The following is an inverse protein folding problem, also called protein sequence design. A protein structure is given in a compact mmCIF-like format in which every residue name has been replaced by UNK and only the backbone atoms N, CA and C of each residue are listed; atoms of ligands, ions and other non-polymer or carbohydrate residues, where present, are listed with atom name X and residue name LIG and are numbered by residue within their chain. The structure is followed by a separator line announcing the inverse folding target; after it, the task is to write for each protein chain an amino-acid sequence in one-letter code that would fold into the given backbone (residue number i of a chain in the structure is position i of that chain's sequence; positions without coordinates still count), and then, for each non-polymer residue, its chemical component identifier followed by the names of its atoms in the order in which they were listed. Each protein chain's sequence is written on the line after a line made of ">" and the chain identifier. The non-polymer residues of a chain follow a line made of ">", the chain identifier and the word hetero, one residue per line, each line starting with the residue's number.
data_IF_568920655074
#
_entry.id   IF_568920655074
#
_cell.length_a   1.000
_cell.length_b   1.000
_cell.length_c   1.000
_cell.angle_alpha   90.00
_cell.angle_beta   90.00
_cell.angle_gamma   90.00
#
_symmetry.space_group_name_H-M   'P 1'
#
loop_
_entity.id
_entity.type
_entity.pdbx_description
1 polymer ?
#
# COMPACT_ATOMS: atom_id res chain seq x y z
N UNK A 1 9.27 26.31 39.02
CA UNK A 1 8.37 25.47 39.03
C UNK A 1 8.96 23.86 38.30
N UNK A 2 8.67 22.98 38.95
CA UNK A 2 9.31 21.63 38.76
C UNK A 2 8.97 20.94 37.86
N UNK A 3 10.09 21.07 36.91
CA UNK A 3 9.71 19.48 35.28
C UNK A 3 9.90 18.49 36.17
N UNK A 4 8.02 17.93 36.38
CA UNK A 4 8.28 16.40 36.35
C UNK A 4 8.82 15.53 35.39
N UNK A 5 9.83 15.05 36.44
CA UNK A 5 10.20 14.01 35.87
C UNK A 5 9.53 12.97 34.80
N UNK A 6 9.22 13.05 33.87
CA UNK A 6 8.32 11.77 32.93
C UNK A 6 9.65 10.96 32.91
N UNK A 7 8.76 10.05 33.15
CA UNK A 7 9.76 8.15 33.16
C UNK A 7 9.85 7.96 31.39
N UNK A 8 11.44 8.66 31.36
CA UNK A 8 12.03 8.32 29.68
C UNK A 8 11.51 6.62 29.68
N UNK A 9 11.06 6.38 28.46
CA UNK A 9 10.61 4.81 28.27
C UNK A 9 12.07 4.12 27.49
N UNK A 10 12.00 2.92 27.88
CA UNK A 10 12.96 2.40 27.58
C UNK A 10 12.59 2.44 25.84
N UNK A 11 13.80 2.08 25.06
CA UNK A 11 13.80 2.29 23.57
C UNK A 11 13.20 0.62 22.89
N UNK A 12 13.26 -0.13 23.71
CA UNK A 12 13.07 -1.27 23.35
C UNK A 12 11.92 -2.09 23.89
N UNK A 13 11.16 -1.11 24.62
CA UNK A 13 9.81 -1.63 25.42
C UNK A 13 8.58 -1.29 24.55
N UNK A 14 8.01 -2.34 24.66
CA UNK A 14 6.46 -2.01 24.08
C UNK A 14 5.71 -0.93 24.26
N UNK A 15 6.32 -0.26 25.51
CA UNK A 15 5.23 0.62 26.23
C UNK A 15 6.03 1.85 24.65
N UNK A 16 7.27 1.82 24.82
CA UNK A 16 7.88 2.86 23.37
C UNK A 16 7.15 2.92 22.37
N UNK A 17 7.08 1.46 21.71
CA UNK A 17 6.57 1.07 20.65
C UNK A 17 5.09 1.41 20.04
N UNK A 18 4.00 1.20 21.56
CA UNK A 18 2.78 2.21 21.67
C UNK A 18 2.47 3.42 21.76
N UNK A 19 3.31 3.93 22.17
CA UNK A 19 3.24 5.52 22.06
C UNK A 19 3.44 6.21 20.90
N UNK A 20 4.29 5.46 20.19
CA UNK A 20 5.31 6.43 18.88
C UNK A 20 4.23 5.81 17.76
N UNK A 21 3.40 4.43 17.66
CA UNK A 21 2.54 3.68 17.25
C UNK A 21 1.39 5.02 17.16
N UNK A 22 0.48 4.99 18.48
CA UNK A 22 -0.61 5.59 18.71
C UNK A 22 -0.41 7.17 17.73
N UNK A 23 0.82 8.14 17.90
CA UNK A 23 0.98 9.42 17.39
C UNK A 23 0.94 9.12 15.84
N UNK A 24 1.81 8.24 15.53
CA UNK A 24 1.38 7.99 13.62
C UNK A 24 0.11 7.57 13.57
N UNK A 25 -0.65 6.83 14.14
CA UNK A 25 -2.34 6.64 13.87
C UNK A 25 -3.02 7.68 14.09
N UNK A 26 -2.77 8.18 15.06
CA UNK A 26 -3.27 9.96 15.48
C UNK A 26 -3.46 10.71 14.27
N UNK A 27 -1.88 10.80 13.75
CA UNK A 27 -1.60 11.77 12.35
C UNK A 27 -2.21 11.24 11.10
N UNK A 28 -2.48 9.90 10.94
CA UNK A 28 -3.29 9.50 10.22
C UNK A 28 -5.17 9.92 9.95
N UNK A 29 -5.38 9.72 11.35
CA UNK A 29 -6.89 9.88 11.22
C UNK A 29 -6.86 11.75 11.30
N UNK A 30 -5.91 12.56 11.14
CA UNK A 30 -5.85 14.00 10.75
C UNK A 30 -5.87 14.00 9.04
N UNK A 31 -5.35 12.96 8.50
CA UNK A 31 -4.98 13.09 6.77
C UNK A 31 -3.80 12.43 6.79
N UNK A 32 -3.00 12.16 7.34
CA UNK A 32 -1.22 11.80 7.02
C UNK A 32 -1.56 10.55 6.69
N UNK A 33 -0.76 10.01 5.40
CA UNK A 33 -0.95 8.57 4.45
C UNK A 33 0.49 8.04 5.88
N UNK A 34 -0.19 6.75 6.24
CA UNK A 34 0.89 5.98 7.44
C UNK A 34 2.15 5.84 6.95
N UNK A 35 2.91 5.90 6.00
CA UNK A 35 4.19 6.02 5.57
C UNK A 35 5.15 7.26 5.85
N UNK A 36 4.27 8.30 5.58
CA UNK A 36 4.32 9.70 5.86
C UNK A 36 4.32 9.80 7.13
N UNK A 37 3.33 9.41 8.04
CA UNK A 37 3.05 9.38 9.51
C UNK A 37 4.33 9.08 10.16
N UNK A 38 4.50 7.31 10.14
CA UNK A 38 6.10 7.00 10.43
C UNK A 38 6.95 7.76 10.46
N UNK A 39 7.49 8.14 8.97
CA UNK A 39 8.65 9.31 8.77
C UNK A 39 8.75 10.14 9.58
N UNK A 40 7.88 10.75 9.80
CA UNK A 40 7.51 12.08 10.45
C UNK A 40 7.67 11.46 12.22
N UNK A 41 7.01 9.94 12.57
CA UNK A 41 7.13 10.30 14.10
C UNK A 41 8.79 9.93 14.07
N UNK A 42 8.98 8.70 13.21
CA UNK A 42 11.01 8.23 13.32
C UNK A 42 11.76 9.49 13.43
N UNK A 43 11.50 10.43 12.58
CA UNK A 43 12.45 11.67 12.49
C UNK A 43 12.47 12.42 14.05
N UNK A 44 11.10 12.92 14.27
CA UNK A 44 10.83 13.74 15.43
C UNK A 44 11.35 13.60 16.51
N UNK A 45 11.06 12.03 16.97
CA UNK A 45 11.65 11.01 17.89
C UNK A 45 12.97 10.63 18.10
N UNK A 46 14.06 10.95 16.64
CA UNK A 46 15.43 9.94 16.52
C UNK A 46 15.07 8.68 17.03
N UNK A 47 13.81 7.99 16.44
CA UNK A 47 13.55 6.40 16.72
C UNK A 47 14.57 5.81 16.47
N UNK A 48 15.57 5.03 17.06
CA UNK A 48 16.47 4.16 17.31
C UNK A 48 16.14 2.96 16.14
N UNK A 49 16.87 2.30 15.45
CA UNK A 49 16.36 1.05 14.04
C UNK A 49 15.97 0.45 14.90
N UNK A 50 16.46 -0.39 15.97
CA UNK A 50 15.56 -1.33 16.37
C UNK A 50 14.65 -1.42 17.04
N UNK A 51 13.84 -0.07 17.01
CA UNK A 51 12.66 -0.18 17.67
C UNK A 51 11.64 0.49 16.66
N UNK A 52 12.47 0.83 15.39
CA UNK A 52 11.20 0.87 14.20
C UNK A 52 10.44 -0.37 13.50
N UNK A 53 10.92 -1.26 14.00
CA UNK A 53 10.15 -2.68 13.22
C UNK A 53 8.75 -2.66 14.10
N UNK A 54 9.00 -2.57 15.56
CA UNK A 54 7.96 -3.11 16.33
C UNK A 54 6.93 -1.94 16.69
N UNK A 55 6.98 -0.73 16.07
CA UNK A 55 6.69 0.46 15.79
C UNK A 55 5.77 0.01 14.58
N UNK A 56 6.48 -0.33 13.36
CA UNK A 56 5.83 -0.13 12.00
C UNK A 56 4.71 -1.64 12.04
N UNK A 57 5.12 -2.30 13.20
CA UNK A 57 4.18 -3.42 13.04
C UNK A 57 2.52 -2.91 13.79
N UNK A 58 2.66 -2.35 14.77
CA UNK A 58 1.92 -2.01 15.51
C UNK A 58 0.58 -1.21 14.55
N UNK A 59 0.92 -0.22 14.16
CA UNK A 59 0.92 0.58 13.43
C UNK A 59 0.01 0.20 12.17
N UNK A 60 0.40 -0.55 11.47
CA UNK A 60 -0.09 -1.33 9.91
C UNK A 60 -0.95 -2.15 10.84
N UNK A 61 -1.02 -2.96 12.18
CA UNK A 61 -1.96 -3.94 12.16
C UNK A 61 -3.03 -3.31 12.95
N UNK A 62 -2.81 -1.89 13.51
CA UNK A 62 -3.93 -1.14 14.09
C UNK A 62 -4.85 -0.11 12.79
N UNK A 63 -4.07 -0.20 11.95
CA UNK A 63 -4.82 0.55 10.48
C UNK A 63 -5.96 -0.81 10.27
N UNK A 64 -5.42 -2.19 9.90
CA UNK A 64 -5.97 -3.40 9.63
C UNK A 64 -7.43 -3.18 10.44
N UNK A 65 -7.04 -3.33 11.49
CA UNK A 65 -8.08 -3.83 12.45
C UNK A 65 -8.57 -2.49 13.29
N UNK A 66 -9.01 -1.30 12.43
CA UNK A 66 -8.73 0.07 13.36
C UNK A 66 -11.12 0.33 13.57
N UNK A 67 -11.71 -0.59 12.26
CA UNK A 67 -12.26 -0.63 12.44
C UNK A 67 -13.43 -1.42 13.40
N UNK A 68 -13.00 -2.55 13.83
CA UNK A 68 -13.16 -3.25 14.92
C UNK A 68 -12.54 -2.85 16.58
N UNK A 69 -11.58 -2.11 16.24
CA UNK A 69 -11.32 -1.57 17.67
C UNK A 69 -11.89 -0.52 18.19
N UNK A 70 -12.47 0.60 17.07
CA UNK A 70 -13.24 1.58 17.36
C UNK A 70 -14.80 1.05 17.97
N UNK A 71 -15.08 0.38 17.43
CA UNK A 71 -16.40 -0.21 18.12
C UNK A 71 -16.14 -1.17 19.51
N UNK A 72 -15.16 -1.80 19.27
CA UNK A 72 -15.09 -1.87 20.87
C UNK A 72 -14.28 -1.10 22.14
N UNK A 73 -14.09 -0.08 21.23
CA UNK A 73 -13.53 0.82 22.68
C UNK A 73 -15.07 1.87 22.84
N UNK A 74 -16.14 1.83 21.72
CA UNK A 74 -17.23 2.24 22.16
C UNK A 74 -18.11 0.97 23.13
N UNK A 75 -17.96 0.22 22.57
CA UNK A 75 -18.74 -0.72 23.96
C UNK A 75 -17.90 -1.00 25.37
N UNK A 76 -16.52 -0.76 25.42
CA UNK A 76 -16.02 -0.57 26.43
C UNK A 76 -15.85 0.55 27.26
N UNK A 77 -16.36 1.74 26.71
CA UNK A 77 -16.01 3.11 27.30
C UNK A 77 -17.61 4.23 27.23
N UNK A 78 -18.45 4.46 27.99
CA UNK A 78 -19.62 4.79 27.98
C UNK A 78 -19.35 6.40 27.39
N UNK A 79 -17.95 7.08 27.45
CA UNK A 79 -17.54 7.97 26.70
C UNK A 79 -16.45 8.10 26.35
N UNK A 80 -15.91 7.37 24.96
CA UNK A 80 -14.35 7.25 24.37
C UNK A 80 -13.77 8.67 24.62
N UNK A 81 -12.43 8.64 24.60
CA UNK A 81 -11.48 9.95 24.58
C UNK A 81 -11.95 10.61 23.12
N UNK A 82 -11.54 11.91 22.91
CA UNK A 82 -12.09 12.60 21.52
C UNK A 82 -10.86 11.62 20.79
N UNK A 83 -10.92 11.61 19.02
CA UNK A 83 -9.69 11.38 18.96
C UNK A 83 -8.27 12.05 18.79
N UNK A 84 -7.31 11.41 18.97
CA UNK A 84 -6.08 12.23 19.62
C UNK A 84 -5.45 10.77 19.63
N UNK A 85 -3.98 10.80 20.25
CA UNK A 85 -3.05 10.18 20.96
C UNK A 85 -3.52 9.03 21.67
N UNK A 86 -4.56 9.79 22.68
CA UNK A 86 -5.36 8.56 23.31
C UNK A 86 -5.80 8.18 23.13
N UNK A 87 -6.85 7.85 22.00
CA UNK A 87 -7.98 7.36 21.40
C UNK A 87 -7.07 6.14 20.23
N UNK A 88 -5.84 6.77 20.02
CA UNK A 88 -5.46 5.59 19.13
C UNK A 88 -4.26 4.87 20.23
N UNK A 89 -3.81 4.99 21.07
CA UNK A 89 -3.15 4.48 22.26
C UNK A 89 -4.42 2.96 22.92
N UNK A 90 -5.38 3.71 22.85
CA UNK A 90 -6.23 2.12 23.01
C UNK A 90 -6.70 1.61 21.79
N UNK A 91 -6.58 2.16 20.59
CA UNK A 91 -6.98 1.29 19.58
C UNK A 91 -5.70 0.15 19.29
N UNK A 92 -4.29 0.69 19.38
CA UNK A 92 -3.68 0.18 19.46
C UNK A 92 -3.57 -1.16 20.36
N UNK A 93 -3.35 -0.54 21.65
CA UNK A 93 -3.74 -1.77 22.43
C UNK A 93 -5.06 -2.95 21.96
N UNK A 94 -5.63 -2.73 22.18
CA UNK A 94 -7.02 -3.26 21.42
C UNK A 94 -6.77 -4.29 19.98
N UNK A 95 -6.49 -3.30 19.40
CA UNK A 95 -5.79 -4.10 18.27
C UNK A 95 -4.75 -5.35 18.26
N UNK A 96 -3.72 -5.05 19.25
CA UNK A 96 -3.15 -6.36 19.57
C UNK A 96 -3.14 -7.95 20.32
N UNK A 97 -4.70 -7.38 20.67
CA UNK A 97 -5.58 -8.38 22.36
C UNK A 97 -6.76 -8.70 21.84
N UNK A 98 -7.30 -8.31 20.29
CA UNK A 98 -8.83 -8.49 20.18
C UNK A 98 -8.31 -9.75 18.64
N UNK A 99 -7.65 -10.27 18.47
CA UNK A 99 -7.98 -11.19 17.48
C UNK A 99 -8.85 -12.17 17.91
N UNK A 100 -9.60 -13.01 17.06
CA UNK A 100 -10.28 -13.86 17.08
C UNK A 100 -9.78 -14.88 17.10
N UNK A 101 -10.27 -16.16 17.96
CA UNK A 101 -9.82 -17.53 17.81
C UNK A 101 -9.43 -18.02 16.86
N UNK A 102 -10.09 -18.07 15.59
CA UNK A 102 -9.89 -18.79 14.46
C UNK A 102 -8.90 -18.07 13.67
N UNK A 103 -8.45 -16.77 13.85
CA UNK A 103 -7.24 -15.99 13.26
C UNK A 103 -5.91 -16.74 13.50
N UNK A 104 -5.53 -18.28 12.39
CA UNK A 104 -4.09 -18.66 12.52
C UNK A 104 -3.10 -17.87 12.92
N UNK A 105 -2.47 -17.96 14.03
CA UNK A 105 -1.59 -16.81 14.37
C UNK A 105 -1.15 -17.04 15.87
N UNK A 106 -0.46 -16.96 16.54
CA UNK A 106 -0.06 -16.30 18.01
C UNK A 106 -0.71 -14.82 18.63
N UNK A 107 -0.99 -14.40 19.43
CA UNK A 107 -0.73 -12.96 19.76
C UNK A 107 0.30 -12.48 19.54
N UNK A 108 0.95 -11.43 19.19
CA UNK A 108 2.29 -10.78 19.45
C UNK A 108 2.95 -11.21 20.63
N UNK A 109 2.17 -10.13 21.35
CA UNK A 109 2.41 -9.80 23.17
C UNK A 109 1.36 -10.72 23.83
N UNK A 110 1.81 -11.72 24.88
CA UNK A 110 1.11 -11.66 26.22
C UNK A 110 0.03 -10.46 26.42
N UNK A 111 -1.66 -10.57 26.34
CA UNK A 111 -2.61 -10.00 26.83
C UNK A 111 -2.24 -8.76 27.85
N UNK A 112 -2.11 -9.57 28.74
CA UNK A 112 -1.75 -8.83 30.01
C UNK A 112 -0.11 -7.49 29.98
N UNK A 113 0.47 -8.49 29.36
CA UNK A 113 1.77 -7.21 29.09
C UNK A 113 1.61 -5.91 28.30
N UNK A 114 0.87 -6.20 27.35
CA UNK A 114 0.44 -4.86 26.16
C UNK A 114 -0.72 -4.43 27.41
N UNK A 115 -1.97 -4.66 27.99
CA UNK A 115 -2.04 -3.83 29.24
C UNK A 115 -1.03 -2.78 29.75
N UNK A 116 -0.30 -3.67 30.32
CA UNK A 116 0.11 -2.73 31.67
C UNK A 116 1.54 -1.90 30.44
N UNK A 117 2.15 -2.26 29.48
CA UNK A 117 2.91 -1.42 28.65
C UNK A 117 2.31 -0.43 28.11
N UNK A 118 0.65 -0.08 27.59
CA UNK A 118 -0.24 0.41 27.47
C UNK A 118 -0.55 1.82 28.30
N UNK A 119 -0.63 1.42 30.14
CA UNK A 119 -0.70 1.93 31.23
C UNK A 119 0.71 3.07 31.32
N UNK A 120 1.58 2.03 30.65
CA UNK A 120 3.29 2.92 31.04
C UNK A 120 3.24 3.99 29.74
N UNK A 121 3.02 3.24 28.57
CA UNK A 121 2.96 4.08 27.68
C UNK A 121 2.14 6.04 28.15
N UNK A 122 0.81 5.32 28.37
CA UNK A 122 -0.16 6.86 28.67
C UNK A 122 0.49 7.42 30.23
N UNK A 123 1.32 6.95 30.85
CA UNK A 123 1.38 7.60 32.11
C UNK A 123 2.97 8.44 32.16
N UNK A 124 3.58 8.11 30.75
CA UNK A 124 5.01 8.60 30.35
C UNK A 124 4.56 9.83 29.52
N UNK A 125 3.27 10.07 29.10
CA UNK A 125 2.84 11.07 27.75
C UNK A 125 2.24 12.13 28.76
N UNK A 126 2.80 13.42 28.83
CA UNK A 126 2.23 14.75 29.24
C UNK A 126 0.49 14.79 29.25
N UNK A 127 0.25 14.73 27.95
CA UNK A 127 -1.34 14.76 28.11
C UNK A 127 -2.06 13.60 28.25
N UNK A 128 -1.77 12.47 28.43
CA UNK A 128 -2.34 11.30 28.12
C UNK A 128 -1.99 10.65 30.39
N UNK A 129 -1.27 11.36 31.01
CA UNK A 129 -0.92 10.70 32.35
C UNK A 129 -2.05 10.48 32.88
N UNK A 130 -2.77 11.93 33.24
CA UNK A 130 -4.04 11.80 34.14
C UNK A 130 -5.08 10.59 33.24
N UNK A 131 -4.87 10.49 32.43
CA UNK A 131 -6.09 8.90 31.71
C UNK A 131 -5.42 7.37 32.15
N UNK A 132 -4.27 7.68 32.93
CA UNK A 132 -3.62 6.09 32.92
C UNK A 132 -4.69 5.33 34.04
N UNK A 133 -5.77 5.51 34.47
CA UNK A 133 -6.53 4.80 35.12
C UNK A 133 -7.81 4.09 34.40
N UNK A 134 -8.02 5.05 33.36
CA UNK A 134 -9.08 4.96 31.96
C UNK A 134 -8.49 3.86 31.31
N UNK A 135 -6.94 4.13 30.90
CA UNK A 135 -6.53 2.99 30.38
C UNK A 135 -6.52 1.84 30.69
N UNK A 136 -6.14 1.78 32.15
CA UNK A 136 -5.89 -0.05 32.47
C UNK A 136 -7.49 -0.49 33.15
N UNK A 137 -8.52 0.54 33.17
CA UNK A 137 -9.98 0.08 33.61
C UNK A 137 -10.37 -0.39 31.91
N UNK A 138 -10.10 0.31 30.68
CA UNK A 138 -10.65 -0.27 30.03
C UNK A 138 -10.31 -1.54 29.26
N UNK A 139 -8.90 -1.14 29.14
CA UNK A 139 -8.32 -2.82 29.01
C UNK A 139 -8.40 -3.93 29.42
N UNK A 140 -8.42 -4.05 30.52
CA UNK A 140 -8.92 -4.83 32.02
C UNK A 140 -10.00 -5.05 31.56
N UNK A 141 -11.50 -4.77 31.61
CA UNK A 141 -12.44 -4.83 31.25
C UNK A 141 -12.73 -6.22 29.83
N UNK A 142 -12.04 -5.29 28.76
CA UNK A 142 -12.00 -5.69 27.55
C UNK A 142 -11.61 -7.60 27.95
N UNK A 143 -10.54 -7.69 28.69
CA UNK A 143 -9.43 -9.41 29.13
C UNK A 143 -10.84 -10.07 29.63
N UNK A 144 -11.48 -9.46 30.73
CA UNK A 144 -12.25 -10.06 31.56
C UNK A 144 -13.46 -10.31 30.69
N UNK A 145 -14.48 -9.59 29.33
CA UNK A 145 -15.47 -9.89 28.89
C UNK A 145 -15.11 -10.02 27.53
N UNK A 146 -14.10 -10.25 27.20
CA UNK A 146 -13.16 -10.79 25.85
C UNK A 146 -14.86 -11.06 24.88
N UNK A 147 -14.88 -12.53 24.81
CA UNK A 147 -15.86 -13.19 24.23
C UNK A 147 -17.44 -12.49 23.88
N UNK A 148 -17.76 -11.98 25.22
CA UNK A 148 -18.84 -11.19 24.56
C UNK A 148 -18.93 -9.78 23.51
N UNK A 149 -18.10 -9.22 24.37
CA UNK A 149 -17.64 -7.99 23.65
C UNK A 149 -17.04 -7.93 21.79
N UNK A 150 -16.48 -9.01 21.79
CA UNK A 150 -15.77 -9.35 20.38
C UNK A 150 -16.88 -10.24 19.30
N UNK A 151 -18.13 -10.78 20.23
CA UNK A 151 -19.52 -11.03 19.51
C UNK A 151 -20.42 -10.44 19.23
N UNK A 152 -20.34 -9.04 20.48
CA UNK A 152 -21.14 -7.99 19.82
C UNK A 152 -20.52 -6.84 19.07
N UNK A 153 -19.62 -6.90 18.74
CA UNK A 153 -19.13 -5.93 17.83
C UNK A 153 -18.92 -6.53 16.57
N UNK A 154 -18.56 -8.02 16.57
CA UNK A 154 -18.67 -8.55 14.61
C UNK A 154 -20.48 -8.39 14.43
N UNK A 155 -21.57 -7.84 15.27
CA UNK A 155 -22.79 -7.42 14.42
C UNK A 155 -22.44 -6.64 13.78
N UNK A 156 -21.62 -5.73 13.88
CA UNK A 156 -21.19 -4.01 13.14
C UNK A 156 -20.56 -4.45 11.84
N UNK A 157 -21.32 -4.14 10.73
CA UNK A 157 -20.09 -4.26 9.39
C UNK A 157 -18.74 -3.81 9.57
N UNK A 158 -18.71 -2.66 10.23
CA UNK A 158 -17.27 -2.29 10.15
C UNK A 158 -16.13 -2.50 11.41
N UNK A 159 -16.70 -3.54 12.05
CA UNK A 159 -15.98 -4.24 13.18
C UNK A 159 -15.52 -5.50 12.52
N UNK A 160 -16.55 -6.11 11.65
CA UNK A 160 -16.60 -7.26 10.79
C UNK A 160 -15.69 -7.54 10.08
N UNK A 161 -15.36 -6.32 8.96
CA UNK A 161 -14.54 -6.23 7.96
C UNK A 161 -13.73 -5.17 7.98
N UNK A 162 -13.75 -4.59 8.92
CA UNK A 162 -12.34 -3.69 9.51
C UNK A 162 -12.57 -2.35 8.36
N UNK A 163 -13.47 -1.97 7.89
CA UNK A 163 -14.09 -0.83 6.36
C UNK A 163 -14.78 0.45 7.32
N UNK A 164 -14.91 1.15 6.60
CA UNK A 164 -15.72 1.83 6.38
C UNK A 164 -17.24 1.80 5.92
N UNK A 165 -18.44 2.09 6.76
CA UNK A 165 -19.52 1.27 6.02
C UNK A 165 -19.60 1.57 4.50
N UNK A 166 -19.44 3.60 3.93
CA UNK A 166 -19.74 3.57 2.81
C UNK A 166 -18.32 2.48 1.49
N UNK A 167 -17.43 2.06 2.37
CA UNK A 167 -16.33 1.54 1.39
C UNK A 167 -17.08 -0.47 1.28
N UNK A 168 -17.65 -0.67 1.92
CA UNK A 168 -18.24 -1.63 1.97
C UNK A 168 -19.69 -1.99 1.01
N UNK A 169 -20.39 -1.14 1.24
CA UNK A 169 -21.58 -0.71 0.51
C UNK A 169 -20.96 -0.65 -1.08
N UNK A 170 -20.08 0.47 -1.21
CA UNK A 170 -19.47 0.25 -2.78
C UNK A 170 -19.05 -0.77 -3.39
N UNK A 171 -18.13 -1.49 -1.97
CA UNK A 171 -17.29 -2.79 -2.64
C UNK A 171 -18.66 -3.61 -3.36
N UNK A 172 -19.91 -3.94 -2.24
CA UNK A 172 -21.09 -4.61 -2.92
C UNK A 172 -21.36 -4.29 -3.64
N UNK A 173 -21.64 -2.77 -3.89
CA UNK A 173 -22.63 -2.40 -5.62
C UNK A 173 -21.56 -2.83 -6.77
N UNK A 174 -20.25 -2.92 -6.34
CA UNK A 174 -19.20 -2.96 -7.81
C UNK A 174 -19.01 -4.06 -7.94
N UNK A 175 -19.19 -5.34 -7.22
CA UNK A 175 -18.42 -6.46 -6.91
C UNK A 175 -19.56 -7.73 -6.54
N UNK A 176 -20.58 -7.72 -6.59
CA UNK A 176 -21.75 -8.26 -5.33
C UNK A 176 -21.26 -9.79 -5.44
N UNK A 177 -20.28 -10.31 -5.87
CA UNK A 177 -20.42 -11.75 -6.19
C UNK A 177 -18.93 -11.68 -5.17
N UNK A 178 -18.19 -11.08 -5.25
CA UNK A 178 -16.37 -11.41 -4.55
C UNK A 178 -16.63 -10.09 -3.40
N UNK A 179 -17.47 -9.54 -3.09
CA UNK A 179 -17.27 -8.27 -1.86
C UNK A 179 -16.82 -8.49 -0.89
N UNK A 180 -17.15 -10.27 -0.37
CA UNK A 180 -16.60 -10.22 0.72
C UNK A 180 -14.81 -10.76 0.74
N UNK A 181 -14.84 -11.55 -0.58
CA UNK A 181 -13.03 -12.04 -0.65
C UNK A 181 -12.48 -10.83 -1.08
N UNK A 182 -12.80 -10.03 -1.34
CA UNK A 182 -11.98 -8.82 -1.63
C UNK A 182 -11.70 -7.83 -0.43
N UNK A 183 -12.59 -8.08 0.51
CA UNK A 183 -12.82 -7.27 2.09
C UNK A 183 -11.79 -7.92 2.51
N UNK A 184 -11.67 -9.43 3.03
CA UNK A 184 -11.41 -10.66 3.70
C UNK A 184 -9.71 -10.15 2.95
N UNK A 185 -9.42 -10.45 1.71
CA UNK A 185 -8.39 -10.32 1.15
C UNK A 185 -7.45 -8.97 1.64
N UNK A 186 -7.90 -7.74 1.88
CA UNK A 186 -7.59 -6.63 2.03
C UNK A 186 -6.96 -6.78 3.55
N UNK A 187 -7.61 -7.59 4.54
CA UNK A 187 -7.20 -7.57 5.72
C UNK A 187 -6.13 -8.27 6.15
N UNK A 188 -5.25 -9.08 4.74
CA UNK A 188 -4.40 -10.06 5.19
C UNK A 188 -2.90 -9.24 5.35
N UNK A 189 -1.91 -10.03 5.77
CA UNK A 189 -0.60 -9.67 5.52
C UNK A 189 -0.38 -9.62 4.25
N UNK A 190 0.44 -8.60 3.37
CA UNK A 190 0.86 -8.48 1.96
C UNK A 190 1.89 -9.80 1.92
N UNK A 191 2.26 -10.40 0.98
CA UNK A 191 2.99 -11.05 0.52
C UNK A 191 4.48 -10.26 0.51
N UNK A 192 5.96 -11.09 0.63
CA UNK A 192 6.73 -10.31 -0.38
C UNK A 192 6.61 -11.16 -1.37
N UNK A 193 6.50 -10.20 -2.56
CA UNK A 193 6.55 -10.96 -3.93
C UNK A 193 8.11 -9.54 -4.41
N UNK A 194 8.65 -10.14 -5.33
CA UNK A 194 9.99 -10.11 -6.11
C UNK A 194 10.18 -10.18 -7.05
N UNK A 195 10.26 -9.01 -8.63
CA UNK A 195 10.69 -9.61 -9.60
C UNK A 195 11.99 -9.36 -10.04
N UNK A 196 12.13 -11.22 -10.59
CA UNK A 196 13.33 -11.26 -11.07
C UNK A 196 14.15 -10.75 -12.26
N UNK A 197 15.45 -9.48 -12.00
CA UNK A 197 16.02 -8.88 -13.54
C UNK A 197 16.40 -9.71 -14.40
N UNK A 198 15.61 -9.90 -15.74
CA UNK A 198 16.08 -11.05 -16.22
C UNK A 198 17.29 -10.54 -17.33
N UNK A 199 18.01 -9.30 -17.09
CA UNK A 199 18.99 -8.58 -17.46
C UNK A 199 20.01 -9.50 -16.67
N UNK A 200 20.18 -10.03 -15.37
CA UNK A 200 20.96 -10.24 -14.83
C UNK A 200 20.70 -11.69 -14.31
N UNK A 201 19.66 -12.53 -14.05
CA UNK A 201 19.53 -13.31 -13.65
C UNK A 201 18.08 -14.32 -14.27
N UNK A 202 18.08 -15.57 -13.93
CA UNK A 202 16.47 -16.37 -14.55
C UNK A 202 16.18 -16.72 -12.87
N UNK A 203 14.32 -16.66 -13.53
CA UNK A 203 13.94 -17.60 -12.00
C UNK A 203 14.60 -18.52 -11.32
N UNK A 204 14.80 -19.73 -11.82
CA UNK A 204 15.76 -20.86 -11.86
C UNK A 204 16.64 -20.67 -10.43
N UNK A 205 17.85 -20.06 -11.19
CA UNK A 205 18.61 -19.81 -10.62
C UNK A 205 18.53 -18.36 -9.12
N UNK A 206 17.72 -17.55 -9.07
CA UNK A 206 17.51 -16.97 -7.92
C UNK A 206 16.28 -17.79 -7.24
N UNK A 207 16.10 -18.69 -7.21
CA UNK A 207 15.23 -19.62 -5.97
C UNK A 207 16.09 -20.40 -5.66
N UNK A 208 17.17 -20.78 -6.57
CA UNK A 208 18.60 -21.59 -6.02
C UNK A 208 19.00 -20.93 -4.53
N UNK A 209 19.25 -19.31 -4.90
CA UNK A 209 20.41 -18.71 -4.53
C UNK A 209 19.67 -18.18 -3.13
N UNK A 210 18.12 -18.20 -3.25
CA UNK A 210 17.07 -18.11 -1.63
C UNK A 210 17.45 -19.26 -0.82
N UNK A 211 17.41 -20.34 -2.10
CA UNK A 211 17.30 -21.96 -1.37
C UNK A 211 18.99 -21.97 -0.30
N UNK A 212 19.77 -21.52 -0.81
CA UNK A 212 21.31 -21.81 -0.69
C UNK A 212 21.11 -20.66 0.45
N UNK A 213 20.55 -19.43 1.00
CA UNK A 213 20.58 -18.63 1.94
C UNK A 213 19.39 -19.34 3.11
N UNK A 214 18.60 -20.43 2.84
CA UNK A 214 17.36 -20.43 3.74
C UNK A 214 16.52 -20.13 3.85
N UNK A 215 16.26 -19.06 2.82
CA UNK A 215 14.99 -18.93 2.44
C UNK A 215 14.07 -19.50 1.16
N UNK A 216 12.95 -19.87 1.87
CA UNK A 216 11.73 -20.84 1.36
C UNK A 216 10.65 -19.64 0.63
N UNK A 217 10.61 -19.79 -0.94
CA UNK A 217 9.96 -19.32 -2.03
C UNK A 217 9.49 -19.72 -3.15
N UNK A 218 8.36 -19.39 -3.41
CA UNK A 218 8.27 -19.85 -4.90
C UNK A 218 7.92 -19.47 -5.85
N UNK A 219 8.15 -19.79 -7.53
CA UNK A 219 7.55 -18.97 -8.60
C UNK A 219 6.17 -18.89 -8.48
N UNK A 220 5.18 -17.81 -8.68
CA UNK A 220 4.18 -17.23 -9.25
C UNK A 220 4.03 -16.56 -10.14
N UNK A 221 5.03 -16.63 -11.15
CA UNK A 221 4.87 -15.44 -12.58
C UNK A 221 5.95 -15.95 -13.05
N UNK A 222 5.75 -15.30 -14.24
CA UNK A 222 6.82 -15.62 -15.28
C UNK A 222 8.28 -14.55 -14.87
N UNK A 223 7.87 -13.67 -14.04
CA UNK A 223 8.96 -12.88 -13.03
C UNK A 223 8.98 -13.03 -12.19
N UNK A 224 8.41 -13.68 -11.07
CA UNK A 224 7.69 -13.48 -9.99
C UNK A 224 8.21 -14.58 -9.08
N UNK A 225 8.40 -14.20 -7.72
CA UNK A 225 8.99 -14.78 -6.56
C UNK A 225 9.06 -15.03 -5.38
N UNK A 226 7.89 -15.62 -4.65
CA UNK A 226 7.17 -14.56 -3.39
C UNK A 226 8.27 -15.39 -2.56
N UNK A 227 8.25 -15.12 -1.55
CA UNK A 227 8.97 -15.39 -0.33
C UNK A 227 7.44 -16.16 0.70
N UNK A 228 8.21 -17.61 1.05
CA UNK A 228 6.92 -17.47 1.97
C UNK A 228 6.60 -16.67 3.78
N UNK A 229 8.21 -16.52 3.84
CA UNK A 229 8.00 -15.58 4.78
C UNK A 229 8.78 -14.11 4.51
N UNK A 230 8.09 -13.00 5.00
CA UNK A 230 8.74 -11.57 4.45
C UNK A 230 10.09 -11.50 5.23
N UNK A 231 10.84 -10.41 4.77
CA UNK A 231 12.68 -10.34 5.30
C UNK A 231 12.54 -8.92 5.29
N UNK A 232 13.49 -8.27 6.09
CA UNK A 232 13.81 -6.91 5.28
C UNK A 232 14.89 -6.96 3.59
N UNK A 233 14.07 -5.96 3.40
CA UNK A 233 15.04 -5.94 1.70
C UNK A 233 16.17 -5.89 1.77
N UNK A 234 17.47 -5.44 2.56
CA UNK A 234 18.88 -5.34 2.74
C UNK A 234 18.76 -6.74 2.93
N UNK A 235 18.30 -8.17 3.87
CA UNK A 235 18.72 -9.39 3.53
C UNK A 235 18.63 -10.15 2.66
N UNK A 236 17.55 -9.38 1.46
CA UNK A 236 17.45 -10.27 0.15
C UNK A 236 18.97 -10.52 -0.62
N UNK A 237 19.24 -11.88 -0.70
CA UNK A 237 20.48 -12.01 -1.72
C UNK A 237 20.67 -11.33 -2.89
N UNK A 238 21.38 -10.58 -3.42
CA UNK A 238 21.34 -9.90 -4.70
C UNK A 238 20.62 -8.58 -4.88
N UNK A 239 19.83 -8.18 -4.21
CA UNK A 239 19.35 -6.87 -3.91
C UNK A 239 19.58 -5.74 -4.21
N UNK A 240 20.60 -5.15 -3.66
CA UNK A 240 21.70 -4.65 -4.00
C UNK A 240 22.56 -4.38 -4.89
N UNK A 241 22.67 -5.44 -5.95
CA UNK A 241 23.31 -5.52 -7.39
C UNK A 241 22.37 -5.88 -8.11
N UNK A 242 21.18 -5.46 -7.91
CA UNK A 242 19.84 -5.36 -8.51
C UNK A 242 19.80 -7.29 -9.25
N UNK A 243 19.66 -7.88 -8.90
CA UNK A 243 19.15 -9.26 -9.33
C UNK A 243 17.73 -9.24 -9.13
N UNK A 244 16.50 -8.65 -8.29
CA UNK A 244 15.33 -8.38 -8.19
C UNK A 244 14.89 -7.14 -7.38
N UNK A 245 14.06 -6.71 -7.45
CA UNK A 245 12.83 -5.65 -6.96
C UNK A 245 11.77 -5.98 -6.94
N UNK A 246 11.56 -5.39 -5.04
CA UNK A 246 9.93 -5.66 -5.07
C UNK A 246 8.77 -5.22 -5.50
N UNK A 247 8.55 -6.46 -6.31
CA UNK A 247 6.84 -5.84 -6.93
C UNK A 247 5.67 -6.47 -6.79
N UNK A 248 4.64 -6.10 -6.27
CA UNK A 248 3.67 -7.30 -6.81
C UNK A 248 3.80 -7.76 -7.89
N UNK A 249 2.95 -9.13 -7.94
CA UNK A 249 2.79 -9.81 -8.80
C UNK A 249 1.84 -9.60 -9.97
N UNK A 250 0.65 -8.93 -9.77
CA UNK A 250 -0.10 -8.19 -10.73
C UNK A 250 0.24 -7.20 -11.37
N UNK A 251 1.02 -6.20 -10.75
CA UNK A 251 1.88 -4.79 -11.30
C UNK A 251 3.26 -5.25 -12.14
N UNK A 252 3.82 -6.82 -12.24
CA UNK A 252 4.39 -6.80 -13.17
C UNK A 252 4.43 -7.21 -14.53
N UNK A 253 2.48 -7.26 -15.22
CA UNK A 253 2.11 -7.49 -16.20
C UNK A 253 2.24 -6.06 -16.99
N UNK A 254 2.94 -4.99 -16.24
CA UNK A 254 2.94 -3.85 -17.17
C UNK A 254 3.80 -3.85 -18.16
N UNK A 255 5.04 -4.41 -17.98
CA UNK A 255 5.80 -4.40 -18.88
C UNK A 255 5.87 -5.34 -20.20
N UNK A 256 5.14 -6.73 -19.76
CA UNK A 256 4.53 -7.39 -20.72
C UNK A 256 3.64 -6.79 -21.72
N UNK A 257 2.86 -6.28 -20.89
CA UNK A 257 1.38 -5.75 -21.63
C UNK A 257 2.32 -4.33 -22.50
N UNK A 258 3.00 -3.90 -22.72
CA UNK A 258 3.27 -2.60 -23.08
C UNK A 258 3.70 -3.21 -24.39
N UNK A 259 4.63 -4.33 -24.17
CA UNK A 259 5.13 -4.45 -25.56
C UNK A 259 6.12 -4.20 -26.01
N UNK A 260 7.17 -3.44 -25.57
CA UNK A 260 8.46 -2.89 -25.98
C UNK A 260 9.11 -3.22 -26.45
N UNK A 261 9.89 -2.76 -27.42
CA UNK A 261 10.88 -3.32 -28.35
C UNK A 261 12.53 -2.53 -28.54
N UNK A 262 13.43 -3.18 -28.91
CA UNK A 262 14.94 -1.90 -28.43
C UNK A 262 14.86 -1.31 -29.78
N UNK A 263 15.37 0.25 -29.66
CA UNK A 263 14.49 1.23 -30.11
C UNK A 263 13.63 2.46 -29.95
N UNK A 264 12.54 1.40 -29.18
CA UNK A 264 11.42 2.36 -29.09
C UNK A 264 11.40 3.55 -28.29
N UNK A 265 10.62 4.62 -28.52
CA UNK A 265 10.75 5.97 -27.95
C UNK A 265 9.57 5.80 -26.97
N UNK A 266 9.92 5.91 -25.41
CA UNK A 266 8.97 4.52 -24.56
C UNK A 266 8.57 6.30 -23.18
N UNK A 267 7.29 6.41 -22.93
CA UNK A 267 7.11 7.12 -21.54
C UNK A 267 6.28 6.66 -20.34
N UNK A 268 6.66 6.69 -19.63
CA UNK A 268 6.24 5.92 -17.93
C UNK A 268 5.86 7.72 -17.55
N UNK A 269 4.46 7.52 -17.82
CA UNK A 269 3.66 8.72 -16.75
C UNK A 269 3.30 8.40 -15.40
N UNK A 270 3.56 9.19 -14.84
CA UNK A 270 3.30 8.85 -13.27
C UNK A 270 4.07 7.97 -12.62
N UNK A 271 5.65 8.00 -13.02
CA UNK A 271 6.49 6.84 -12.77
C UNK A 271 7.02 6.48 -11.34
N UNK A 272 7.05 7.25 -10.62
CA UNK A 272 7.38 7.02 -9.16
C UNK A 272 6.87 5.68 -8.58
N UNK A 273 7.30 5.11 -7.52
CA UNK A 273 8.84 5.03 -7.30
C UNK A 273 9.57 4.36 -8.13
N UNK A 274 8.77 4.01 -9.38
CA UNK A 274 9.98 3.82 -10.44
C UNK A 274 9.93 2.05 -10.92
N UNK A 275 9.33 1.60 -10.11
CA UNK A 275 9.40 0.08 -10.58
C UNK A 275 9.01 -0.49 -11.51
N UNK A 276 7.58 0.05 -12.25
CA UNK A 276 7.21 -0.34 -13.79
C UNK A 276 8.23 0.04 -14.72
N UNK A 277 9.22 1.51 -14.55
CA UNK A 277 9.66 2.47 -15.31
C UNK A 277 11.32 1.32 -15.44
N UNK A 278 11.62 0.47 -14.09
CA UNK A 278 12.77 -0.58 -13.76
C UNK A 278 12.18 -1.72 -14.82
N UNK A 279 11.23 -2.20 -14.69
CA UNK A 279 10.95 -3.42 -15.70
C UNK A 279 10.79 -3.11 -16.97
N UNK A 280 10.62 -1.78 -17.70
CA UNK A 280 10.32 -1.98 -19.09
C UNK A 280 11.70 -1.95 -19.78
N UNK A 281 12.88 -1.12 -18.61
CA UNK A 281 14.24 -1.00 -19.00
C UNK A 281 14.51 -2.37 -18.75
N UNK A 282 13.86 -3.30 -17.98
CA UNK A 282 14.81 -4.84 -18.04
C UNK A 282 14.35 -5.16 -19.02
N UNK A 283 13.39 -5.29 -19.69
CA UNK A 283 12.69 -5.57 -20.88
C UNK A 283 13.60 -5.74 -22.36
N UNK A 284 13.57 -4.51 -22.60
CA UNK A 284 14.17 -3.96 -24.08
C UNK A 284 15.10 -3.02 -23.96
N UNK A 285 16.11 -3.03 -25.00
CA UNK A 285 17.37 -1.47 -25.09
C UNK A 285 16.33 -0.02 -25.32
N UNK A 286 15.56 0.61 -24.36
CA UNK A 286 14.54 1.71 -24.94
C UNK A 286 15.13 3.44 -24.82
N UNK A 287 14.49 3.96 -25.64
CA UNK A 287 14.74 5.54 -24.74
C UNK A 287 13.46 6.12 -24.03
N UNK A 288 13.83 5.74 -23.12
CA UNK A 288 12.50 6.05 -21.69
C UNK A 288 13.15 7.35 -21.24
N UNK A 289 11.37 7.87 -21.32
CA UNK A 289 11.28 9.26 -20.22
C UNK A 289 10.31 8.71 -19.29
N UNK A 290 10.86 8.74 -17.87
CA UNK A 290 10.34 8.69 -16.68
C UNK A 290 9.76 10.21 -15.99
N UNK A 291 8.25 10.53 -16.16
CA UNK A 291 7.71 11.39 -15.96
C UNK A 291 7.29 11.89 -14.06
N UNK A 292 7.03 12.38 -13.47
CA UNK A 292 6.51 12.08 -12.18
C UNK A 292 6.20 13.92 -11.95
N UNK A 293 4.69 14.03 -11.30
CA UNK A 293 5.30 15.57 -11.11
C UNK A 293 5.06 16.15 -9.21
N UNK A 294 5.52 15.05 -8.88
CA UNK A 294 6.39 14.98 -6.96
C UNK A 294 7.81 15.38 -7.24
N UNK A 295 8.41 16.32 -7.34
CA UNK A 295 9.90 16.08 -7.31
C UNK A 295 10.37 15.59 -6.38
N UNK A 296 9.85 15.35 -4.97
CA UNK A 296 10.35 14.61 -4.05
C UNK A 296 9.96 12.96 -4.05
N UNK A 297 9.80 12.95 -5.07
CA UNK A 297 9.42 11.15 -5.43
C UNK A 297 10.53 10.80 -6.82
N UNK A 298 10.79 11.87 -7.45
CA UNK A 298 11.33 11.29 -8.57
C UNK A 298 13.35 10.63 -8.01
N UNK A 299 13.57 10.86 -6.93
CA UNK A 299 15.22 10.93 -6.32
C UNK A 299 14.71 9.70 -6.19
N UNK A 300 13.56 8.46 -6.05
CA UNK A 300 13.64 7.51 -5.58
C UNK A 300 13.67 6.44 -6.97
N UNK A 301 13.67 6.98 -8.10
CA UNK A 301 13.28 6.06 -9.31
C UNK A 301 14.73 6.52 -9.63
N UNK A 302 15.41 7.09 -9.83
CA UNK A 302 17.41 7.80 -9.60
C UNK A 302 17.73 6.49 -8.98
N UNK A 303 17.60 6.69 -7.63
CA UNK A 303 18.08 5.18 -6.58
C UNK A 303 17.56 3.65 -7.48
N UNK A 304 16.60 3.78 -7.71
CA UNK A 304 16.27 2.25 -8.19
C UNK A 304 16.76 2.31 -9.75
N UNK A 305 17.10 3.09 -10.72
CA UNK A 305 18.08 2.59 -11.52
C UNK A 305 19.23 2.63 -11.40
N UNK A 306 20.03 3.41 -10.69
CA UNK A 306 21.46 3.67 -10.26
C UNK A 306 21.62 1.67 -9.53
N UNK A 307 21.04 1.38 -8.70
CA UNK A 307 20.91 -0.22 -7.91
C UNK A 307 20.66 -1.55 -9.26
N UNK A 308 19.80 -1.05 -10.28
CA UNK A 308 19.81 -1.62 -11.51
C UNK A 308 20.43 -1.87 -12.41
N UNK A 309 21.60 -0.31 -12.45
CA UNK A 309 22.55 -0.19 -13.30
C UNK A 309 21.55 -0.21 -14.86
N UNK A 310 20.78 0.73 -14.60
CA UNK A 310 19.84 1.40 -15.55
C UNK A 310 19.68 2.73 -16.06
N UNK A 311 19.51 3.17 -16.86
CA UNK A 311 19.11 5.00 -17.67
C UNK A 311 18.13 5.32 -17.76
N UNK A 312 17.58 6.23 -17.62
CA UNK A 312 16.40 6.82 -18.39
C UNK A 312 16.32 8.32 -17.88
N UNK A 313 15.39 8.97 -18.81
CA UNK A 313 16.00 10.58 -18.66
C UNK A 313 14.44 10.61 -17.84
N UNK A 314 15.11 11.35 -16.72
CA UNK A 314 14.08 11.21 -15.92
C UNK A 314 13.62 12.68 -15.91
N UNK A 315 12.00 13.10 -15.84
CA UNK A 315 11.55 14.97 -15.72
C UNK A 315 10.40 14.92 -14.86
N UNK A 316 10.22 15.94 -13.92
CA UNK A 316 9.72 16.93 -13.07
C UNK A 316 8.53 17.10 -13.82
N UNK A 317 7.11 17.05 -13.98
CA UNK A 317 6.16 17.75 -14.64
C UNK A 317 4.73 17.18 -14.42
N UNK A 318 4.09 17.68 -14.75
CA UNK A 318 2.35 17.46 -14.60
C UNK A 318 2.00 17.10 -15.98
N UNK A 319 1.65 15.58 -15.71
CA UNK A 319 0.89 14.66 -17.14
C UNK A 319 -0.34 15.45 -17.49
N UNK A 320 -0.86 16.29 -17.14
CA UNK A 320 -2.34 16.79 -17.43
C UNK A 320 -1.46 18.02 -18.20
N UNK A 321 -0.01 18.52 -18.40
CA UNK A 321 0.29 20.06 -18.56
C UNK A 321 1.29 19.30 -19.84
N UNK A 322 2.01 20.34 -20.90
CA UNK A 322 2.90 19.66 -21.90
C UNK A 322 4.40 20.76 -21.87
N UNK A 323 4.84 21.39 -20.68
CA UNK A 323 5.86 22.16 -20.61
C UNK A 323 6.91 21.67 -20.70
N UNK A 324 6.78 19.86 -20.37
CA UNK A 324 7.94 19.46 -19.93
C UNK A 324 8.26 18.24 -21.15
N UNK A 325 7.41 18.30 -22.13
CA UNK A 325 7.62 17.82 -23.61
C UNK A 325 8.03 18.66 -24.28
N UNK A 326 9.11 17.91 -25.07
CA UNK A 326 10.11 18.20 -26.41
C UNK A 326 9.52 18.00 -27.76
N UNK A 327 8.04 17.78 -27.76
CA UNK A 327 7.64 17.43 -29.18
C UNK A 327 7.89 15.54 -29.58
N UNK A 328 8.91 15.20 -28.96
CA UNK A 328 9.16 13.67 -29.28
C UNK A 328 8.26 13.14 -29.55
N UNK A 329 7.84 12.14 -30.02
CA UNK A 329 6.29 11.50 -30.55
C UNK A 329 6.76 9.87 -29.80
N UNK A 330 6.17 9.51 -28.73
CA UNK A 330 6.21 8.25 -28.43
C UNK A 330 5.58 6.53 -28.89
N UNK A 331 6.36 5.60 -29.15
CA UNK A 331 6.40 4.29 -29.78
C UNK A 331 5.02 3.55 -28.51
N UNK A 332 5.33 3.80 -27.29
CA UNK A 332 4.52 3.17 -26.22
C UNK A 332 4.68 4.34 -24.91
N UNK A 333 3.02 4.02 -24.02
CA UNK A 333 3.06 4.82 -23.48
C UNK A 333 2.33 4.38 -21.94
N UNK A 334 2.76 3.98 -21.25
CA UNK A 334 2.54 3.55 -19.67
C UNK A 334 1.65 4.66 -19.05
N UNK A 335 0.61 4.50 -18.92
CA UNK A 335 0.03 5.62 -18.15
C UNK A 335 -0.66 4.86 -16.53
N UNK A 336 0.18 5.01 -15.56
CA UNK A 336 0.10 4.23 -14.45
C UNK A 336 -0.83 5.79 -13.75
N UNK A 337 -2.10 6.13 -13.99
CA UNK A 337 -2.43 7.02 -13.80
C UNK A 337 -2.98 7.41 -11.88
N UNK A 338 -2.60 8.63 -11.29
CA UNK A 338 -3.51 8.90 -10.01
C UNK A 338 -4.39 8.32 -9.81
N UNK A 339 -5.01 7.30 -8.49
CA UNK A 339 -6.31 6.67 -8.67
C UNK A 339 -6.35 6.63 -7.04
N UNK A 340 -7.94 6.11 -6.22
CA UNK A 340 -7.81 5.58 -4.67
C UNK A 340 -6.82 5.06 -4.59
N UNK A 341 -6.30 3.99 -5.04
CA UNK A 341 -5.61 3.23 -4.95
C UNK A 341 -6.33 2.15 -3.71
N UNK A 342 -7.37 1.71 -4.38
CA UNK A 342 -8.24 1.20 -3.31
C UNK A 342 -8.00 -0.66 -3.56
N UNK A 343 -7.21 -0.69 -4.54
CA UNK A 343 -7.13 -1.95 -4.83
C UNK A 343 -5.63 -2.39 -4.14
N UNK A 344 -4.52 -1.78 -3.81
CA UNK A 344 -3.77 -2.03 -3.08
C UNK A 344 -3.83 -1.48 -1.22
N UNK A 345 -5.05 -1.93 -0.82
CA UNK A 345 -5.73 -1.50 0.19
C UNK A 345 -4.77 -2.41 1.64
N UNK A 346 -4.62 -3.79 1.25
CA UNK A 346 -3.32 -4.43 2.36
C UNK A 346 -1.95 -4.28 2.40
N UNK A 347 -1.61 -3.34 1.83
CA UNK A 347 0.08 -3.03 1.75
C UNK A 347 -0.01 -1.39 2.39
N UNK A 348 -1.11 -0.88 2.02
CA UNK A 348 -1.99 0.57 2.92
C UNK A 348 -3.14 0.58 3.36
N UNK A 349 -3.42 -0.06 4.64
CA UNK A 349 -4.78 0.08 5.45
C UNK A 349 -5.26 1.19 5.63
N UNK A 350 -4.44 2.51 5.97
CA UNK A 350 -4.75 3.59 5.77
C UNK A 350 -5.71 4.50 4.91
N UNK A 351 -5.58 3.95 3.72
CA UNK A 351 -5.89 4.51 2.67
C UNK A 351 -7.65 3.95 2.73
N UNK A 352 -8.52 2.83 3.02
CA UNK A 352 -9.23 2.78 3.98
C UNK A 352 -10.24 3.73 3.93
N UNK A 353 -9.41 4.53 5.62
CA UNK A 353 -10.01 5.51 6.41
C UNK A 353 -9.21 7.03 5.89
N UNK A 354 -8.76 6.99 4.91
CA UNK A 354 -7.92 8.59 4.45
C UNK A 354 -9.09 8.96 3.30
N UNK A 355 -9.32 7.76 2.78
CA UNK A 355 -10.36 7.80 1.25
C UNK A 355 -11.76 8.28 1.64
N UNK A 356 -12.78 9.21 0.95
CA UNK A 356 -13.76 9.58 0.50
C UNK A 356 -14.26 9.13 -0.58
N UNK A 357 -15.70 8.98 -0.48
CA UNK A 357 -16.70 8.11 -1.78
C UNK A 357 -16.52 9.01 -3.01
N UNK A 358 -16.55 10.50 -2.36
CA UNK A 358 -16.18 11.95 -3.84
C UNK A 358 -14.71 11.50 -4.52
N UNK A 359 -14.00 10.67 -4.00
CA UNK A 359 -12.80 10.85 -4.54
C UNK A 359 -12.14 9.82 -5.78
N UNK A 360 -13.10 9.16 -5.57
CA UNK A 360 -12.86 7.91 -6.45
C UNK A 360 -13.62 8.63 -8.30
N UNK A 361 -14.54 9.99 -8.18
CA UNK A 361 -14.80 10.14 -8.69
C UNK A 361 -13.92 11.58 -9.28
N UNK A 362 -13.73 12.13 -8.45
CA UNK A 362 -12.38 13.77 -8.98
C UNK A 362 -11.71 12.98 -9.23
N UNK A 363 -10.78 11.95 -8.79
CA UNK A 363 -9.84 11.09 -9.58
C UNK A 363 -9.55 10.57 -10.79
N UNK A 364 -11.03 9.90 -11.31
CA UNK A 364 -11.00 9.74 -12.26
C UNK A 364 -11.33 10.63 -13.73
N UNK A 365 -11.95 11.97 -13.05
CA UNK A 365 -11.71 12.72 -13.79
C UNK A 365 -10.45 13.74 -14.19
N UNK A 366 -9.20 13.19 -13.47
CA UNK A 366 -7.93 13.84 -13.31
C UNK A 366 -7.29 12.67 -14.32
N UNK A 367 -7.52 12.01 -13.96
CA UNK A 367 -7.18 10.28 -15.30
C UNK A 367 -7.49 10.79 -16.74
N UNK A 368 -8.80 11.16 -16.57
CA UNK A 368 -9.26 11.15 -17.94
C UNK A 368 -8.41 12.64 -18.83
N UNK A 369 -8.01 13.50 -17.95
CA UNK A 369 -7.54 14.77 -18.85
C UNK A 369 -6.00 14.05 -19.00
N UNK A 370 -5.80 13.29 -18.07
CA UNK A 370 -3.57 12.68 -18.14
C UNK A 370 -4.04 11.70 -19.74
N UNK A 371 -5.00 10.96 -19.69
CA UNK A 371 -5.20 10.06 -20.81
C UNK A 371 -5.41 10.70 -22.20
N UNK A 372 -5.98 11.83 -22.06
CA UNK A 372 -6.07 12.29 -23.18
C UNK A 372 -5.13 13.47 -23.71
N UNK A 373 -4.57 14.35 -22.42
CA UNK A 373 -3.02 14.79 -22.74
C UNK A 373 -1.78 14.03 -23.66
N UNK A 374 -2.03 12.36 -22.85
CA UNK A 374 -0.68 11.38 -23.12
C UNK A 374 -1.16 10.98 -24.66
N UNK A 375 -2.12 10.68 -25.33
CA UNK A 375 -3.00 10.25 -26.49
C UNK A 375 -2.57 11.29 -27.59
N UNK A 376 -2.41 12.67 -27.28
CA UNK A 376 -1.81 13.29 -28.09
C UNK A 376 -0.13 13.48 -28.49
N UNK A 377 0.52 12.63 -27.78
CA UNK A 377 2.18 12.77 -27.71
C UNK A 377 2.26 11.11 -28.14
N UNK A 378 1.42 10.25 -28.64
CA UNK A 378 1.64 8.66 -28.84
C UNK A 378 1.36 8.75 -30.62
N UNK A 379 2.43 8.53 -30.99
CA UNK A 379 2.69 7.86 -32.49
C UNK A 379 1.70 7.06 -33.10
N UNK A 380 1.01 7.60 -34.50
CA UNK A 380 0.04 6.79 -35.18
C UNK A 380 0.33 4.92 -34.83
N UNK A 381 -0.44 4.00 -34.77
CA UNK A 381 0.03 2.66 -34.21
C UNK A 381 0.67 2.18 -32.93
N UNK A 382 0.88 3.72 -32.41
CA UNK A 382 2.01 3.23 -30.95
C UNK A 382 0.43 2.58 -29.79
N UNK A 383 1.28 2.33 -29.18
CA UNK A 383 0.27 1.50 -27.92
C UNK A 383 0.58 2.26 -26.49
N UNK A 384 -1.06 2.50 -25.95
CA UNK A 384 -0.97 3.29 -24.65
C UNK A 384 -1.90 2.44 -23.26
N UNK A 385 -0.84 1.73 -22.35
CA UNK A 385 -1.45 0.99 -21.31
C UNK A 385 -1.74 1.96 -20.33
N UNK A 386 -3.19 1.82 -20.40
CA UNK A 386 -3.90 2.43 -19.00
C UNK A 386 -3.54 1.36 -17.83
N UNK A 387 -3.51 1.85 -16.94
CA UNK A 387 -3.32 1.14 -15.70
C UNK A 387 -3.98 1.77 -14.40
N UNK A 388 -4.55 1.52 -13.22
CA UNK A 388 -4.71 1.58 -11.84
C UNK A 388 -4.91 0.85 -10.75
N UNK A 389 -4.44 1.32 -9.85
CA UNK A 389 -4.91 0.07 -8.72
C UNK A 389 -6.02 0.38 -8.04
N UNK A 390 -7.21 0.75 -8.49
CA UNK A 390 -8.20 0.85 -8.10
C UNK A 390 -9.35 -0.06 -7.98
N UNK A 391 -10.75 -0.32 -7.72
CA UNK A 391 -10.98 -1.49 -7.16
C UNK A 391 -12.34 -0.88 -7.92
N UNK A 392 -12.46 -0.03 -8.44
CA UNK A 392 -13.64 1.51 -8.58
C UNK A 392 -14.29 1.13 -9.92
N UNK A 393 -15.01 0.97 -10.85
CA UNK A 393 -15.33 0.71 -11.91
C UNK A 393 -15.41 2.67 -12.53
N UNK A 394 -15.21 3.35 -12.19
CA UNK A 394 -14.93 4.74 -12.19
C UNK A 394 -13.84 5.05 -12.90
N UNK A 395 -13.17 4.78 -12.17
CA UNK A 395 -11.08 4.91 -12.24
C UNK A 395 -10.94 3.99 -12.85
N UNK A 396 -11.26 2.97 -13.53
CA UNK A 396 -10.96 1.73 -14.08
C UNK A 396 -11.76 1.24 -15.78
N UNK A 397 -12.60 -0.05 -15.42
CA UNK A 397 -13.77 -0.25 -16.91
C UNK A 397 -14.45 1.05 -17.58
N UNK A 398 -15.14 1.84 -16.93
CA UNK A 398 -15.95 3.00 -17.10
C UNK A 398 -14.91 3.76 -17.66
N UNK A 399 -14.02 4.66 -17.32
CA UNK A 399 -12.96 5.15 -18.05
C UNK A 399 -12.40 4.67 -19.25
N UNK A 400 -12.01 3.49 -19.10
CA UNK A 400 -11.32 2.51 -20.33
C UNK A 400 -12.29 3.02 -21.94
N UNK A 401 -13.48 2.50 -21.27
CA UNK A 401 -14.65 2.16 -22.29
C UNK A 401 -15.14 3.81 -22.43
N UNK A 402 -15.15 4.64 -21.95
CA UNK A 402 -15.59 6.03 -22.38
C UNK A 402 -14.09 6.51 -23.41
N UNK A 403 -12.81 6.18 -22.91
CA UNK A 403 -11.79 7.08 -23.68
C UNK A 403 -11.80 6.04 -25.01
N UNK A 404 -12.01 4.83 -25.26
CA UNK A 404 -12.10 4.22 -26.62
C UNK A 404 -12.84 4.83 -27.27
N UNK A 405 -14.36 5.10 -27.01
CA UNK A 405 -15.22 6.04 -27.71
C UNK A 405 -14.54 6.95 -28.27
N UNK A 406 -14.55 8.16 -27.16
CA UNK A 406 -13.93 9.45 -27.22
C UNK A 406 -12.61 9.57 -28.33
N UNK A 407 -11.78 8.66 -28.10
CA UNK A 407 -10.95 8.93 -29.29
C UNK A 407 -10.66 7.84 -30.26
N UNK A 408 -11.61 7.10 -30.42
CA UNK A 408 -11.54 5.57 -31.33
C UNK A 408 -10.63 5.33 -31.51
N UNK A 409 -10.43 4.87 -30.13
CA UNK A 409 -8.94 3.85 -29.93
C UNK A 409 -9.41 2.38 -30.47
N UNK A 410 -8.67 1.75 -31.30
CA UNK A 410 -8.96 0.12 -30.70
C UNK A 410 -8.13 -0.31 -29.36
N UNK A 411 -9.13 -1.07 -28.71
CA UNK A 411 -8.97 -1.64 -27.28
C UNK A 411 -8.60 -3.04 -28.06
N UNK A 412 -7.28 -3.46 -27.20
CA UNK A 412 -6.25 -4.42 -27.46
C UNK A 412 -6.79 -5.21 -26.22
N UNK A 413 -6.11 -7.01 -26.29
CA UNK A 413 -6.47 -7.58 -25.54
C UNK A 413 -5.43 -7.33 -24.01
N UNK A 414 -6.15 -6.72 -22.64
CA UNK A 414 -5.29 -7.16 -21.80
C UNK A 414 -6.51 -7.71 -19.89
N UNK A 415 -6.39 -7.84 -19.28
CA UNK A 415 -6.25 -8.35 -18.16
C UNK A 415 -7.89 -7.91 -17.49
N UNK A 416 -7.92 -6.84 -18.01
CA UNK A 416 -8.93 -6.10 -17.33
C UNK A 416 -8.81 -5.74 -15.97
N UNK A 417 -10.30 -5.82 -14.81
CA UNK A 417 -9.82 -5.66 -13.70
C UNK A 417 -9.13 -7.03 -13.10
N UNK A 418 -8.47 -7.38 -12.69
CA UNK A 418 -7.74 -7.91 -11.04
C UNK A 418 -8.32 -7.57 -10.26
N UNK A 419 -8.72 -8.41 -8.97
CA UNK A 419 -9.39 -8.07 -8.35
C UNK A 419 -8.03 -8.56 -6.94
N UNK A 420 -8.00 -7.82 -5.50
CA UNK A 420 -6.96 -8.54 -4.58
C UNK A 420 -7.27 -9.76 -4.54
N UNK A 421 -5.83 -11.06 -4.30
CA UNK A 421 -6.62 -12.35 -3.67
C UNK A 421 -5.44 -12.52 -2.51
N UNK A 422 -5.42 -13.74 -1.92
CA UNK A 422 -4.34 -13.92 -0.89
C UNK A 422 -4.73 -15.41 -1.10
N UNK A 423 -4.83 -15.78 -2.02
CA UNK A 423 -4.88 -17.65 -2.37
C UNK A 423 -3.46 -18.04 -2.44
N UNK A 424 -2.75 -19.55 -2.21
CA UNK A 424 -1.75 -19.41 -2.52
C UNK A 424 -1.24 -19.50 -3.93
N UNK A 425 -1.76 -19.76 -4.74
CA UNK A 425 -1.12 -19.87 -6.40
C UNK A 425 -1.39 -18.27 -7.03
N UNK A 426 -2.29 -17.04 -6.16
CA UNK A 426 -2.56 -16.42 -7.38
C UNK A 426 -2.71 -15.27 -5.84
N UNK A 427 -1.73 -14.92 -5.45
CA UNK A 427 -1.52 -14.14 -4.21
C UNK A 427 -0.75 -12.99 -4.71
N UNK A 428 -2.26 -11.41 -5.04
CA UNK A 428 -1.76 -10.28 -6.21
C UNK A 428 -2.61 -9.02 -5.38
N UNK A 429 -2.71 -8.00 -5.53
CA UNK A 429 -2.94 -6.88 -5.01
C UNK A 429 -3.86 -6.87 -6.50
N UNK A 430 -5.38 -5.39 -6.28
CA UNK A 430 -6.36 -5.15 -7.26
C UNK A 430 -5.49 -4.32 -8.34
N UNK A 431 -5.43 -4.55 -9.29
CA UNK A 431 -4.83 -3.29 -10.55
C UNK A 431 -5.99 -3.55 -11.60
N UNK A 432 -6.15 -2.19 -12.40
CA UNK A 432 -6.68 -2.49 -13.43
C UNK A 432 -6.02 -2.28 -14.92
N UNK A 433 -6.00 -2.92 -15.89
CA UNK A 433 -5.04 -2.70 -17.35
C UNK A 433 -6.42 -2.53 -18.57
N UNK A 434 -5.87 -1.82 -19.70
CA UNK A 434 -6.63 -1.71 -20.62
C UNK A 434 -5.71 -0.67 -21.68
N UNK A 435 -5.27 -1.77 -22.44
CA UNK A 435 -4.06 -1.48 -23.80
C UNK A 435 -4.75 -1.06 -24.91
N UNK A 436 -4.63 0.38 -25.59
CA UNK A 436 -5.18 0.88 -26.69
C UNK A 436 -4.07 1.17 -27.21
N UNK A 437 -4.46 0.75 -28.80
CA UNK A 437 -3.76 1.42 -30.01
C UNK A 437 -4.44 2.39 -30.88
N UNK A 438 -3.72 3.07 -30.98
CA UNK A 438 -3.68 4.76 -31.84
C UNK A 438 -4.16 3.93 -33.78
N UNK A 439 -5.17 3.66 -33.87
CA UNK A 439 -5.12 4.32 -35.30
C UNK A 439 -4.33 5.01 -36.08
N UNK A 440 -4.05 4.56 -37.65
CA UNK A 440 -3.33 5.49 -38.26
C UNK A 440 -4.97 5.69 -39.05
N UNK A 441 -4.82 7.30 -39.67
CA UNK A 441 -5.88 7.87 -39.81
C UNK A 441 -5.62 7.98 -41.56
#
# INVERSE_FOLDING_TARGET
>A
MTISNLNTLKTDSLAYSLLHAAEAVALVRTGTALPLALSKIIAQNSIPPQARGALQDIAYRTMRQLGRSEVLLSLLATKPPAPGVLHSLLCCALSLISTPDDAAGSLPYEAFTVVNQAVTAASSHQDMAHAKGMVNAVLRRFLREQQALLQEALKQPAALWNYPGWWIDATKAAYPKDWQAILAAGNTTPPLTLRVNRRKTTVAAYLELLSANGMAASQIGPFAVRLEKPVPVHQLPGFSQGLVSVQDAAAQLAAPLLDVQDGMWVLDACAAPGGKTGHLLETADIHLVALDSDARRVPRIEENLQRLQLKASLKVGDALARYWWDGQMYDRILADVPCTASGIMRRHPDIRWLRRKSDALQLATVSSKILDNLWRMLRPDGKLLFVTCSLWPQESEAQAAAFAVRHQAKRLPAPGQLLPTADAENDHDGLFYALFQKVAI
#
